data_IF_277722269640
#
_entry.id   IF_277722269640
#
_cell.length_a   1.000
_cell.length_b   1.000
_cell.length_c   1.000
_cell.angle_alpha   90.00
_cell.angle_beta   90.00
_cell.angle_gamma   90.00
#
_symmetry.space_group_name_H-M   'P 1'
#
loop_
_entity.id
_entity.type
_entity.pdbx_description
1 polymer ?
#
# COMPACT_ATOMS: atom_id res chain seq x y z
N UNK A 1 9.16 19.61 -7.57
CA UNK A 1 10.32 18.98 -7.41
C UNK A 1 9.76 18.44 -6.30
N UNK A 2 9.28 17.45 -6.23
CA UNK A 2 8.58 16.58 -4.97
C UNK A 2 10.06 16.47 -3.67
N UNK A 3 9.70 16.48 -2.78
CA UNK A 3 10.20 16.24 -1.17
C UNK A 3 11.39 15.07 -1.46
N UNK A 4 10.50 13.56 -1.85
CA UNK A 4 10.64 12.48 -1.81
C UNK A 4 10.52 11.74 -3.00
N UNK A 5 11.67 11.03 -3.59
CA UNK A 5 11.42 10.76 -5.37
C UNK A 5 11.02 9.57 -4.81
N UNK A 6 9.82 8.97 -5.87
CA UNK A 6 8.76 8.46 -5.90
C UNK A 6 9.55 6.82 -6.03
N UNK A 7 10.41 6.09 -6.68
CA UNK A 7 11.42 5.00 -6.44
C UNK A 7 12.10 5.10 -4.74
N UNK A 8 12.13 5.32 -4.37
CA UNK A 8 12.67 5.47 -2.82
C UNK A 8 11.40 5.47 -2.18
N UNK A 9 10.33 6.12 -2.09
CA UNK A 9 9.16 5.55 -1.57
C UNK A 9 8.90 3.81 -1.77
N UNK A 10 8.84 3.03 -2.91
CA UNK A 10 8.61 1.85 -3.46
C UNK A 10 9.12 1.33 -2.60
N UNK A 11 11.23 1.91 -2.23
CA UNK A 11 11.73 0.76 -2.08
C UNK A 11 11.21 0.43 -0.19
N UNK A 12 11.65 1.21 0.50
CA UNK A 12 11.08 2.19 1.85
C UNK A 12 9.29 0.47 2.07
N UNK A 13 8.45 0.86 1.27
CA UNK A 13 7.18 0.06 1.21
C UNK A 13 7.60 -0.89 1.18
N UNK A 14 8.63 -1.84 0.28
CA UNK A 14 8.91 -3.32 0.08
C UNK A 14 9.86 -3.49 1.05
N UNK A 15 10.52 -2.96 1.69
CA UNK A 15 11.57 -3.12 2.69
C UNK A 15 10.23 -3.54 4.17
N UNK A 16 9.36 -2.80 4.48
CA UNK A 16 8.29 -2.52 5.14
C UNK A 16 7.53 -4.01 5.33
N UNK A 17 7.42 -3.97 3.75
CA UNK A 17 6.61 -5.31 3.92
C UNK A 17 7.41 -6.49 4.00
N UNK A 18 8.73 -6.52 4.06
CA UNK A 18 9.81 -8.10 4.00
C UNK A 18 9.69 -8.27 6.17
N UNK A 19 9.81 -6.62 6.53
CA UNK A 19 10.01 -7.02 8.15
C UNK A 19 8.54 -7.52 8.45
N UNK A 20 7.29 -7.09 7.84
CA UNK A 20 5.87 -7.34 8.10
C UNK A 20 5.61 -8.62 8.19
N UNK A 21 6.28 -9.36 6.99
CA UNK A 21 6.28 -10.35 6.47
C UNK A 21 6.75 -11.31 6.92
N UNK A 22 8.24 -11.28 7.87
CA UNK A 22 8.86 -12.11 8.97
C UNK A 22 8.91 -12.03 10.07
N UNK A 23 7.71 -10.55 10.37
CA UNK A 23 7.17 -11.00 12.13
C UNK A 23 6.10 -11.45 11.91
N UNK A 24 5.12 -11.32 11.27
CA UNK A 24 4.11 -12.20 10.53
C UNK A 24 4.66 -13.92 10.78
N UNK A 25 5.44 -14.44 10.08
CA UNK A 25 6.20 -15.72 10.35
C UNK A 25 6.64 -16.09 11.85
N UNK A 26 7.24 -15.44 11.85
CA UNK A 26 8.33 -15.73 13.33
C UNK A 26 7.66 -15.41 14.53
N UNK A 27 7.10 -14.14 14.53
CA UNK A 27 6.33 -13.77 16.27
C UNK A 27 5.07 -13.11 15.61
N UNK A 28 3.90 -13.29 15.19
CA UNK A 28 2.96 -12.32 15.09
C UNK A 28 2.47 -11.70 16.59
N UNK A 29 2.41 -12.05 17.35
CA UNK A 29 2.18 -11.98 18.48
C UNK A 29 2.97 -10.10 18.69
N UNK A 30 4.26 -10.11 18.45
CA UNK A 30 4.52 -8.52 18.18
C UNK A 30 3.54 -7.51 17.63
N UNK A 31 3.18 -7.75 16.46
CA UNK A 31 2.01 -6.99 15.25
C UNK A 31 0.81 -6.22 16.35
N UNK A 32 0.39 -7.24 16.92
CA UNK A 32 -0.57 -6.83 17.88
C UNK A 32 -0.52 -6.44 18.74
N UNK A 33 0.62 -6.19 19.36
CA UNK A 33 0.72 -4.89 20.84
C UNK A 33 1.10 -3.47 19.71
N UNK A 34 0.81 -3.20 18.36
CA UNK A 34 1.04 -2.00 18.05
C UNK A 34 -0.01 -0.84 18.25
N UNK A 35 0.05 -0.16 19.50
CA UNK A 35 -1.33 0.48 19.54
C UNK A 35 -1.92 1.43 18.47
N UNK A 36 -1.35 1.80 17.49
CA UNK A 36 -1.95 2.17 16.51
C UNK A 36 -2.96 1.50 15.43
N UNK A 37 -2.96 0.67 15.48
CA UNK A 37 -3.88 -0.67 14.80
C UNK A 37 -5.38 -0.42 15.61
N UNK A 38 -5.10 -0.31 17.03
CA UNK A 38 -6.09 -0.40 18.07
C UNK A 38 -6.97 1.43 18.19
N UNK A 39 -5.99 2.10 18.29
CA UNK A 39 -6.23 3.63 17.88
C UNK A 39 -7.45 4.06 16.49
N UNK A 40 -6.62 3.69 15.25
CA UNK A 40 -7.83 3.54 14.41
C UNK A 40 -8.71 2.80 14.36
N UNK A 41 -9.09 1.82 14.89
CA UNK A 41 -9.96 0.78 14.66
C UNK A 41 -10.89 1.51 15.40
N UNK A 42 -10.47 1.66 16.75
CA UNK A 42 -11.26 3.02 18.18
C UNK A 42 -11.93 4.31 17.06
N UNK A 43 -11.39 4.76 16.63
CA UNK A 43 -11.69 6.27 15.60
C UNK A 43 -12.61 5.71 14.75
N UNK A 44 -12.36 4.27 14.18
CA UNK A 44 -13.83 4.51 12.83
C UNK A 44 -14.91 3.56 13.91
N UNK A 45 -14.82 2.82 15.06
CA UNK A 45 -15.59 2.58 15.35
C UNK A 45 -15.82 0.82 15.26
N UNK A 46 -14.96 0.68 15.12
CA UNK A 46 -14.73 -0.89 14.43
C UNK A 46 -14.39 -1.80 15.48
N UNK A 47 -14.93 -3.05 16.14
CA UNK A 47 -14.50 -3.72 16.95
C UNK A 47 -12.92 -4.44 16.62
N UNK A 48 -12.14 -4.57 17.84
CA UNK A 48 -10.71 -5.27 18.29
C UNK A 48 -11.00 -6.69 17.51
N UNK A 49 -10.64 -7.53 17.00
CA UNK A 49 -10.79 -8.91 16.54
C UNK A 49 -10.55 -9.18 17.84
N UNK A 50 -11.78 -10.51 18.13
CA UNK A 50 -11.55 -11.41 19.47
C UNK A 50 -10.47 -12.96 18.78
N UNK A 51 -10.26 -12.50 17.71
CA UNK A 51 -9.71 -13.84 17.21
C UNK A 51 -8.05 -13.48 17.19
N UNK A 52 -7.09 -13.59 17.71
CA UNK A 52 -5.93 -13.11 17.37
C UNK A 52 -5.14 -13.55 16.44
N UNK A 53 -4.29 -13.03 15.88
CA UNK A 53 -3.43 -13.16 14.77
C UNK A 53 -2.47 -14.55 14.99
N UNK A 54 -2.14 -14.83 16.58
CA UNK A 54 -1.61 -16.26 16.71
C UNK A 54 -1.90 -17.35 17.14
N UNK A 55 -3.30 -17.23 17.32
CA UNK A 55 -4.57 -18.27 17.13
C UNK A 55 -4.21 -19.07 16.36
N UNK A 56 -3.86 -18.52 14.80
CA UNK A 56 -4.07 -19.27 13.41
C UNK A 56 -2.37 -18.83 13.09
N UNK A 57 -1.70 -19.47 13.49
CA UNK A 57 -0.12 -19.88 13.13
C UNK A 57 0.03 -19.77 11.46
N UNK A 58 -1.31 -20.94 10.81
CA UNK A 58 -0.94 -20.94 9.42
C UNK A 58 -1.64 -19.53 8.59
N UNK A 59 -2.45 -19.41 9.41
CA UNK A 59 -2.93 -18.14 8.79
C UNK A 59 -2.12 -17.11 8.57
N UNK A 60 -1.40 -16.58 9.61
CA UNK A 60 -0.09 -15.79 10.24
C UNK A 60 0.72 -16.10 8.91
N UNK A 61 1.49 -17.71 9.08
CA UNK A 61 2.18 -17.58 7.94
C UNK A 61 2.17 -17.37 6.53
N UNK A 62 0.74 -17.93 5.63
CA UNK A 62 0.58 -17.94 4.50
C UNK A 62 0.93 -16.74 4.49
N UNK A 63 -0.37 -15.90 5.28
CA UNK A 63 -0.14 -14.57 5.04
C UNK A 63 1.55 -13.44 4.95
N UNK A 64 2.34 -13.83 5.91
CA UNK A 64 3.48 -13.57 5.70
C UNK A 64 4.44 -13.65 4.46
N UNK A 65 4.21 -14.87 4.37
CA UNK A 65 4.93 -15.75 2.84
C UNK A 65 4.32 -14.75 1.66
N UNK A 66 2.97 -14.61 1.34
CA UNK A 66 2.21 -14.00 0.24
C UNK A 66 2.81 -12.30 0.56
N UNK A 67 3.08 -11.48 1.62
CA UNK A 67 3.70 -10.59 2.21
C UNK A 67 5.32 -10.65 1.40
N UNK A 68 5.81 -11.68 1.69
CA UNK A 68 7.41 -11.55 1.37
C UNK A 68 7.55 -12.06 -0.46
N UNK A 69 6.67 -12.69 -0.61
CA UNK A 69 6.65 -12.63 -2.23
C UNK A 69 6.24 -11.30 -3.03
N UNK A 70 5.21 -10.68 -2.25
CA UNK A 70 4.52 -9.43 -3.20
C UNK A 70 5.70 -8.25 -3.02
N UNK A 71 6.74 -8.43 -1.65
CA UNK A 71 8.12 -7.64 -1.38
C UNK A 71 8.81 -8.04 -2.67
N UNK A 72 9.76 -9.09 -2.73
CA UNK A 72 10.10 -9.74 -3.62
C UNK A 72 10.12 -9.36 -4.84
N UNK A 73 8.94 -9.37 -5.24
CA UNK A 73 8.21 -8.83 -6.68
C UNK A 73 8.38 -7.45 -7.09
N UNK A 74 7.72 -6.46 -6.19
CA UNK A 74 8.47 -5.40 -5.73
C UNK A 74 10.05 -4.64 -5.72
N UNK A 75 10.88 -5.89 -5.17
CA UNK A 75 11.95 -5.44 -5.29
C UNK A 75 12.45 -5.77 -6.93
N UNK A 76 11.95 -6.55 -7.75
CA UNK A 76 12.74 -7.05 -8.54
C UNK A 76 12.23 -5.61 -9.58
N UNK A 77 10.78 -5.89 -9.10
CA UNK A 77 10.13 -4.29 -10.32
C UNK A 77 11.03 -3.31 -10.34
N UNK A 78 11.35 -2.42 -9.04
CA UNK A 78 12.52 -1.45 -8.63
C UNK A 78 13.80 -1.50 -9.42
N UNK A 79 13.92 -2.82 -9.27
CA UNK A 79 15.94 -3.07 -9.79
C UNK A 79 15.55 -3.32 -11.20
N UNK A 80 14.55 -3.36 -12.01
CA UNK A 80 14.23 -2.99 -13.34
C UNK A 80 14.98 -1.91 -13.87
N UNK A 81 14.84 -1.63 -15.44
CA UNK A 81 15.47 -0.04 -16.28
C UNK A 81 14.32 0.78 -15.91
N UNK A 82 14.99 1.98 -15.48
CA UNK A 82 14.61 2.89 -15.24
C UNK A 82 12.84 2.95 -16.55
N UNK A 83 13.10 2.99 -17.39
CA UNK A 83 12.09 2.93 -18.61
C UNK A 83 10.84 2.02 -18.18
N UNK A 84 10.88 0.63 -17.45
CA UNK A 84 10.00 -0.49 -17.71
C UNK A 84 9.61 -0.50 -16.22
N UNK A 85 10.53 0.09 -15.25
CA UNK A 85 9.58 0.26 -13.98
C UNK A 85 8.79 1.53 -13.90
N UNK A 86 8.95 2.49 -14.97
CA UNK A 86 8.40 3.57 -14.64
C UNK A 86 6.98 3.22 -15.32
N UNK A 87 7.12 2.98 -16.29
CA UNK A 87 5.62 1.94 -16.92
C UNK A 87 4.64 0.68 -16.53
N UNK A 88 5.71 0.18 -16.06
CA UNK A 88 5.03 -0.97 -14.77
C UNK A 88 4.10 0.28 -13.79
N UNK A 89 4.83 0.42 -12.91
CA UNK A 89 4.77 1.37 -11.68
C UNK A 89 3.53 2.85 -12.24
N UNK A 90 3.11 3.00 -13.23
CA UNK A 90 2.16 3.88 -13.48
C UNK A 90 1.52 3.33 -13.92
N UNK A 91 0.91 2.06 -14.37
CA UNK A 91 -0.05 1.53 -14.26
C UNK A 91 -0.62 0.74 -12.69
N UNK A 92 0.78 -0.20 -12.45
CA UNK A 92 0.09 -0.34 -10.82
C UNK A 92 -0.09 0.20 -9.94
N UNK A 93 0.49 1.16 -9.52
CA UNK A 93 0.63 1.89 -8.41
C UNK A 93 -1.24 2.69 -8.37
N UNK A 94 -2.29 2.94 -9.91
CA UNK A 94 -3.53 3.08 -9.40
C UNK A 94 -3.76 2.29 -9.07
N UNK A 95 -4.06 0.89 -9.55
CA UNK A 95 -4.38 0.08 -9.37
C UNK A 95 -4.43 -0.90 -7.60
N UNK A 96 -3.34 -0.46 -7.42
CA UNK A 96 -3.33 -1.37 -5.89
C UNK A 96 -3.71 -0.11 -5.12
N UNK A 97 -3.87 1.10 -5.42
CA UNK A 97 -4.38 2.27 -4.35
C UNK A 97 -5.84 1.67 -4.72
N UNK A 98 -6.69 1.56 -5.69
CA UNK A 98 -8.32 1.36 -5.94
C UNK A 98 -8.40 0.14 -5.17
N UNK A 99 -7.52 -1.01 -5.38
CA UNK A 99 -8.07 -2.01 -4.91
C UNK A 99 -8.02 -2.07 -2.99
N UNK A 100 -6.88 -1.25 -2.48
CA UNK A 100 -6.71 -1.19 -0.98
C UNK A 100 -8.20 0.37 -0.89
N UNK A 101 -8.32 1.29 -1.47
CA UNK A 101 -8.97 1.98 -1.21
C UNK A 101 -10.81 1.61 -1.34
N UNK A 102 -10.97 0.65 -2.35
CA UNK A 102 -12.40 -0.08 -2.08
C UNK A 102 -12.30 -0.89 -0.92
N UNK A 103 -10.94 -1.68 -0.20
CA UNK A 103 -11.68 -2.59 0.28
C UNK A 103 -11.77 -1.79 1.52
N UNK A 104 -10.98 -0.80 2.03
CA UNK A 104 -10.90 0.27 3.24
C UNK A 104 -12.58 0.89 2.95
N UNK A 105 -12.94 0.96 1.51
CA UNK A 105 -14.37 1.75 1.75
C UNK A 105 -15.16 0.95 2.70
N UNK A 106 -15.30 -0.33 1.92
CA UNK A 106 -15.76 -1.80 1.95
C UNK A 106 -16.05 -2.14 3.15
N UNK A 107 -15.50 -1.94 4.17
CA UNK A 107 -15.04 -2.37 5.78
C UNK A 107 -15.90 -0.94 6.32
N UNK A 108 -15.28 0.19 6.12
CA UNK A 108 -15.85 1.10 6.65
C UNK A 108 -16.94 1.81 6.53
N UNK A 109 -18.21 0.71 5.28
CA UNK A 109 -19.80 0.90 5.02
C UNK A 109 -20.34 -0.13 5.68
N UNK A 110 -19.80 -1.20 5.52
CA UNK A 110 -20.31 -2.53 6.03
C UNK A 110 -19.63 -2.79 7.67
N UNK A 111 -19.70 -1.70 8.52
CA UNK A 111 -19.45 -1.82 10.15
C UNK A 111 -20.42 -2.15 10.80
N UNK A 112 -20.08 -3.13 12.04
CA UNK A 112 -21.62 -3.36 12.49
C UNK A 112 -22.06 -2.03 12.79
N UNK A 113 -23.33 -2.15 13.36
CA UNK A 113 -24.11 -0.52 14.34
C UNK A 113 -24.49 0.30 13.06
N UNK A 114 -23.90 0.19 11.73
CA UNK A 114 -24.26 1.13 10.81
C UNK A 114 -25.17 0.86 9.85
N UNK A 115 -25.23 -0.57 9.97
CA UNK A 115 -26.06 -1.54 8.51
C UNK A 115 -26.57 -2.52 9.51
N UNK A 116 -27.61 -2.70 9.51
CA UNK A 116 -28.95 -3.91 9.93
C UNK A 116 -28.16 -5.19 9.36
N UNK A 117 -27.91 -5.30 8.19
CA UNK A 117 -27.14 -6.30 7.15
C UNK A 117 -26.54 -7.17 7.92
N UNK A 118 -25.37 -6.85 9.02
CA UNK A 118 -24.45 -7.48 9.66
C UNK A 118 -24.78 -7.13 11.20
N UNK A 119 -24.78 -8.89 11.44
CA UNK A 119 -25.05 -9.25 13.10
C UNK A 119 -23.47 -9.19 13.59
N UNK A 120 -23.72 -8.42 14.79
CA UNK A 120 -22.10 -8.15 15.72
C UNK A 120 -21.54 -9.58 16.00
N UNK A 121 -22.77 -10.55 15.98
CA UNK A 121 -22.47 -11.67 16.93
C UNK A 121 -21.34 -13.06 16.26
N UNK A 122 -22.09 -12.77 14.71
CA UNK A 122 -21.19 -13.31 13.53
C UNK A 122 -19.53 -12.95 13.30
N UNK A 123 -18.20 -13.51 13.98
CA UNK A 123 -17.11 -13.06 13.32
C UNK A 123 -17.09 -13.03 11.96
N UNK A 124 -17.05 -11.81 11.43
CA UNK A 124 -16.63 -12.00 9.52
C UNK A 124 -15.06 -11.84 10.01
N UNK A 125 -14.22 -12.70 9.07
CA UNK A 125 -12.75 -12.43 8.86
C UNK A 125 -12.28 -11.27 8.26
N UNK A 126 -12.93 -10.40 7.62
CA UNK A 126 -13.21 -9.24 6.62
C UNK A 126 -13.31 -7.87 7.15
N UNK A 127 -13.75 -7.93 8.02
CA UNK A 127 -14.76 -6.71 9.05
C UNK A 127 -13.57 -6.72 9.90
N UNK A 128 -12.52 -5.65 10.26
CA UNK A 128 -11.83 -6.07 11.71
C UNK A 128 -10.65 -4.67 11.29
N UNK A 129 -10.30 -4.89 12.80
CA UNK A 129 -10.06 -3.17 12.62
C UNK A 129 -8.38 -3.37 12.14
N UNK A 130 -7.70 -4.25 11.65
CA UNK A 130 -6.30 -4.70 11.69
C UNK A 130 -6.22 -4.78 10.02
N UNK A 131 -7.37 -5.71 9.22
CA UNK A 131 -7.18 -5.56 8.03
C UNK A 131 -8.01 -4.53 7.63
N UNK A 132 -8.59 -3.34 8.25
CA UNK A 132 -8.85 -1.85 7.79
C UNK A 132 -7.29 -1.04 7.76
N UNK A 133 -6.56 -1.39 9.39
CA UNK A 133 -5.97 -0.37 9.15
C UNK A 133 -4.68 -0.36 8.60
N UNK A 134 -4.43 -1.95 7.76
CA UNK A 134 -3.63 -1.98 7.00
C UNK A 134 -3.87 -1.46 5.43
N UNK A 135 -4.96 -2.01 5.08
CA UNK A 135 -5.65 -1.50 3.85
C UNK A 135 -5.39 0.14 3.48
N UNK A 136 -5.84 1.15 4.76
CA UNK A 136 -5.63 1.79 4.96
C UNK A 136 -4.61 2.86 4.86
N UNK A 137 -3.70 1.98 5.26
CA UNK A 137 -2.46 2.24 5.49
C UNK A 137 -1.79 2.32 3.60
N UNK A 138 -1.56 1.59 3.41
CA UNK A 138 -1.58 0.97 1.78
C UNK A 138 -1.95 1.84 1.53
N UNK A 139 -3.77 2.57 1.12
CA UNK A 139 -4.23 3.12 0.26
C UNK A 139 -2.99 4.60 -0.08
N UNK A 140 -3.44 5.21 1.65
CA UNK A 140 -2.87 6.52 1.94
C UNK A 140 -1.29 6.30 0.91
N UNK A 141 -0.02 5.13 1.34
CA UNK A 141 1.71 5.16 0.28
C UNK A 141 0.84 4.84 -1.01
N UNK A 142 0.23 4.01 -1.38
CA UNK A 142 0.09 3.67 -2.88
C UNK A 142 -0.48 4.88 -3.55
N UNK A 143 -1.49 6.29 -2.68
CA UNK A 143 -1.68 7.02 -3.20
C UNK A 143 -0.36 8.25 -3.23
N UNK A 144 0.08 8.35 -2.45
CA UNK A 144 1.40 9.40 -2.50
C UNK A 144 2.26 8.91 -3.32
N UNK A 145 2.89 7.85 -3.32
CA UNK A 145 3.63 7.30 -4.50
C UNK A 145 2.88 7.54 -5.90
N UNK A 146 1.83 7.61 -6.33
CA UNK A 146 1.14 7.87 -7.70
C UNK A 146 1.35 8.71 -7.93
N UNK A 147 0.48 10.11 -6.81
CA UNK A 147 1.03 11.14 -6.96
C UNK A 147 2.84 11.78 -7.38
N UNK A 148 3.73 11.36 -6.83
CA UNK A 148 4.91 11.46 -7.48
C UNK A 148 5.15 11.41 -8.17
N UNK A 149 5.03 9.95 -8.80
CA UNK A 149 5.10 9.03 -9.80
C UNK A 149 4.52 9.87 -10.81
N UNK A 150 3.62 11.41 -10.72
CA UNK A 150 2.86 11.75 -12.05
C UNK A 150 3.62 13.04 -12.34
N UNK A 151 4.12 13.76 -10.83
CA UNK A 151 4.53 14.77 -10.86
C UNK A 151 6.45 14.55 -11.31
N UNK A 152 6.48 13.44 -10.72
CA UNK A 152 8.20 13.35 -11.92
C UNK A 152 8.06 12.89 -13.12
N UNK A 153 7.18 11.83 -13.54
CA UNK A 153 6.67 12.06 -15.02
C UNK A 153 6.34 13.27 -15.60
N UNK A 154 5.42 14.43 -15.20
CA UNK A 154 5.53 15.52 -15.63
C UNK A 154 6.18 16.48 -15.93
N UNK A 155 7.40 16.68 -14.69
CA UNK A 155 8.31 17.33 -15.10
C UNK A 155 9.47 16.86 -15.86
N UNK A 156 9.66 15.11 -16.11
CA UNK A 156 10.29 14.81 -17.48
C UNK A 156 10.08 14.94 -18.68
N UNK A 157 8.78 15.02 -18.68
CA UNK A 157 8.29 15.40 -20.06
C UNK A 157 8.51 17.31 -20.72
N UNK A 158 8.56 17.83 -19.38
CA UNK A 158 8.52 19.26 -19.43
C UNK A 158 10.26 19.29 -20.19
N UNK A 159 11.03 18.72 -19.51
CA UNK A 159 12.45 19.20 -19.57
C UNK A 159 13.02 18.50 -21.35
N UNK A 160 12.19 17.13 -21.74
CA UNK A 160 12.25 16.89 -23.46
C UNK A 160 12.13 17.71 -24.03
N UNK A 161 10.46 18.58 -23.69
CA UNK A 161 9.98 19.63 -25.11
C UNK A 161 10.57 20.64 -24.84
N UNK A 162 11.59 21.20 -23.82
CA UNK A 162 12.69 22.65 -23.33
C UNK A 162 13.81 21.83 -24.27
N UNK A 163 14.43 20.32 -24.42
CA UNK A 163 15.62 20.38 -24.79
C UNK A 163 15.47 20.77 -26.59
N UNK A 164 13.77 20.16 -26.61
CA UNK A 164 13.87 19.82 -28.30
C UNK A 164 13.43 21.31 -28.77
N UNK A 165 12.81 22.40 -28.29
CA UNK A 165 12.76 24.14 -28.73
C UNK A 165 14.20 24.03 -28.88
N UNK A 166 15.32 24.17 -27.74
CA UNK A 166 16.26 24.46 -27.43
C UNK A 166 17.34 24.28 -29.39
N UNK A 167 16.97 22.67 -29.76
CA UNK A 167 18.34 22.40 -30.39
C UNK A 167 17.13 22.83 -31.93
N UNK A 168 15.66 22.61 -32.09
CA UNK A 168 15.37 23.51 -32.64
C UNK A 168 16.06 25.33 -33.51
N UNK A 169 15.63 25.68 -31.81
CA UNK A 169 16.32 27.07 -32.33
C UNK A 169 17.81 27.46 -32.63
N UNK A 170 18.86 26.38 -32.30
CA UNK A 170 19.88 25.88 -33.00
C UNK A 170 20.35 25.94 -34.14
N UNK A 171 19.12 24.87 -34.48
CA UNK A 171 19.18 24.65 -35.85
C UNK A 171 18.98 25.61 -37.42
N UNK A 172 18.26 27.05 -36.31
CA UNK A 172 17.62 27.70 -37.54
C UNK A 172 18.92 28.91 -37.87
N UNK A 173 19.61 28.87 -36.55
CA UNK A 173 21.28 30.03 -37.02
C UNK A 173 22.21 29.20 -37.61
#
# INVERSE_FOLDING_TARGET
MPIVRAFTLIRLVTVAHIILGYYLIARPQKLAEINSIAIIGDAVGLQQPTSHLWQNPLGAGFAGLALILLAVSDFVAVSSTEELARHYWGAQGPVRCLFFGSLTSYIYFMKPGRDKMYDQTTPQPIINSIIFSWAFFETVYWFWIYTNLREELAEARARITQRKKMQDEIATL
#
